data_IF_284719911239
#
_entry.id   IF_284719911239
#
_cell.length_a   1.000
_cell.length_b   1.000
_cell.length_c   1.000
_cell.angle_alpha   90.00
_cell.angle_beta   90.00
_cell.angle_gamma   90.00
#
_symmetry.space_group_name_H-M   'P 1'
#
loop_
_entity.id
_entity.type
_entity.pdbx_description
1 polymer ?
#
# COMPACT_ATOMS: atom_id res chain seq x y z
N UNK A 1 5.33 -45.59 19.52
CA UNK A 1 4.52 -44.28 18.98
C UNK A 1 5.24 -42.96 19.72
N UNK A 2 5.11 -43.02 20.88
CA UNK A 2 5.47 -42.03 21.50
C UNK A 2 6.93 -40.93 20.85
N UNK A 3 7.34 -41.72 20.22
CA UNK A 3 9.03 -41.13 19.71
C UNK A 3 8.46 -40.30 18.30
N UNK A 4 7.25 -40.64 17.69
CA UNK A 4 7.10 -40.43 16.20
C UNK A 4 6.15 -39.48 16.80
N UNK A 5 5.08 -39.01 17.58
CA UNK A 5 4.38 -38.04 18.20
C UNK A 5 5.43 -36.74 18.72
N UNK A 6 6.43 -37.09 19.20
CA UNK A 6 7.33 -35.60 19.07
C UNK A 6 8.40 -35.17 18.41
N UNK A 7 8.28 -36.01 17.21
CA UNK A 7 8.66 -35.68 15.28
C UNK A 7 7.46 -34.66 15.31
N UNK A 8 6.79 -35.20 15.11
CA UNK A 8 5.14 -34.39 14.23
C UNK A 8 5.25 -32.96 15.37
N UNK A 9 5.38 -33.31 16.85
CA UNK A 9 5.32 -32.08 17.25
C UNK A 9 6.45 -30.73 17.00
N UNK A 10 8.00 -31.27 16.71
CA UNK A 10 9.08 -30.26 16.43
C UNK A 10 8.92 -29.83 15.09
N UNK A 11 8.42 -30.58 13.90
CA UNK A 11 8.04 -29.98 12.56
C UNK A 11 7.17 -29.09 12.78
N UNK A 12 6.25 -29.43 12.96
CA UNK A 12 4.60 -28.19 13.28
C UNK A 12 5.44 -27.02 13.90
N UNK A 13 6.07 -27.10 14.96
CA UNK A 13 6.51 -25.79 15.91
C UNK A 13 7.87 -25.23 14.68
N UNK A 14 8.94 -26.14 14.20
CA UNK A 14 9.22 -25.30 12.94
C UNK A 14 8.78 -24.57 11.90
N UNK A 15 7.38 -25.34 11.43
CA UNK A 15 6.85 -24.83 10.63
C UNK A 15 6.30 -23.23 10.82
N UNK A 16 5.66 -23.31 12.25
CA UNK A 16 5.23 -22.18 12.69
C UNK A 16 5.81 -20.96 12.52
N UNK A 17 7.30 -21.54 13.23
CA UNK A 17 8.27 -20.40 13.81
C UNK A 17 8.62 -19.89 12.09
N UNK A 18 8.66 -20.61 11.01
CA UNK A 18 9.12 -20.45 9.31
C UNK A 18 8.53 -19.47 9.02
N UNK A 19 6.91 -19.67 9.26
CA UNK A 19 5.94 -18.50 8.61
C UNK A 19 6.01 -17.24 9.40
N UNK A 20 6.36 -17.24 10.87
CA UNK A 20 6.35 -15.73 11.81
C UNK A 20 7.53 -15.27 11.32
N UNK A 21 9.05 -15.98 11.24
CA UNK A 21 9.68 -15.31 10.59
C UNK A 21 9.84 -14.94 9.18
N UNK A 22 9.23 -15.35 8.29
CA UNK A 22 8.78 -15.16 7.10
C UNK A 22 7.82 -13.48 7.23
N UNK A 23 7.05 -13.81 7.76
CA UNK A 23 6.03 -12.64 7.92
C UNK A 23 6.42 -11.20 8.37
N UNK A 24 7.72 -11.30 9.35
CA UNK A 24 8.85 -10.46 9.84
C UNK A 24 9.28 -10.35 8.64
N UNK A 25 10.19 -10.53 7.96
CA UNK A 25 11.06 -10.29 7.08
C UNK A 25 10.34 -9.42 5.74
N UNK A 26 9.05 -10.21 5.92
CA UNK A 26 7.85 -9.25 4.86
C UNK A 26 7.76 -7.78 5.23
N UNK A 27 7.01 -7.83 6.46
CA UNK A 27 6.63 -6.48 7.51
C UNK A 27 8.02 -5.57 6.97
N UNK A 28 9.50 -6.15 7.38
CA UNK A 28 10.92 -4.83 7.08
C UNK A 28 11.39 -4.61 6.12
N UNK A 29 10.79 -5.20 4.99
CA UNK A 29 10.66 -5.21 3.70
C UNK A 29 9.97 -4.59 3.11
N UNK A 30 8.60 -4.58 3.07
CA UNK A 30 7.81 -3.26 3.17
C UNK A 30 7.66 -2.15 3.57
N UNK A 31 8.31 -1.90 4.69
CA UNK A 31 8.80 -0.72 5.40
C UNK A 31 10.22 -0.04 5.24
N UNK A 32 11.20 -0.75 4.78
CA UNK A 32 11.92 -0.55 4.04
C UNK A 32 11.63 0.30 2.53
N UNK A 33 10.88 -0.69 1.53
CA UNK A 33 10.36 -0.06 0.60
C UNK A 33 9.60 1.15 0.58
N UNK A 34 8.62 1.20 1.69
CA UNK A 34 7.98 2.54 1.70
C UNK A 34 9.15 3.71 2.67
N UNK A 35 9.49 3.34 3.27
CA UNK A 35 10.51 4.29 3.81
C UNK A 35 11.60 4.92 2.77
N UNK A 36 12.25 4.52 1.64
CA UNK A 36 13.06 4.94 0.50
C UNK A 36 11.88 5.62 -0.10
N UNK A 37 11.00 5.88 -0.24
CA UNK A 37 9.80 6.47 -1.14
C UNK A 37 9.91 7.88 -0.81
N UNK A 38 9.53 9.07 -1.21
CA UNK A 38 9.09 10.05 -0.91
C UNK A 38 8.03 10.08 -0.32
N UNK A 39 7.61 10.20 1.02
CA UNK A 39 5.56 10.85 1.63
C UNK A 39 5.45 12.45 0.69
N UNK A 40 4.31 12.03 0.45
CA UNK A 40 4.03 13.62 0.18
C UNK A 40 2.56 13.77 0.39
N UNK A 41 1.87 14.70 0.49
CA UNK A 41 0.52 15.25 0.93
C UNK A 41 -0.43 15.53 -0.16
N UNK A 42 -1.24 15.68 -0.01
CA UNK A 42 -2.40 15.25 -1.17
C UNK A 42 -2.77 16.76 -1.91
N UNK A 43 -1.89 18.25 -0.99
CA UNK A 43 -1.74 19.42 -1.38
C UNK A 43 -0.03 19.12 -2.91
N UNK A 44 0.67 18.46 -2.27
CA UNK A 44 1.60 18.12 -3.11
C UNK A 44 1.42 17.48 -4.12
N UNK A 45 0.94 16.54 -3.80
CA UNK A 45 0.54 15.41 -5.11
C UNK A 45 -0.36 16.32 -6.18
N UNK A 46 -1.13 16.79 -5.90
CA UNK A 46 -2.11 17.45 -7.00
C UNK A 46 -1.02 18.38 -7.88
N UNK A 47 0.09 19.14 -6.90
CA UNK A 47 1.37 20.43 -7.43
C UNK A 47 2.04 19.26 -8.74
N UNK A 48 2.49 17.88 -8.05
CA UNK A 48 3.09 17.07 -9.37
C UNK A 48 2.29 16.93 -10.22
N UNK A 49 0.68 16.50 -9.79
CA UNK A 49 -0.37 16.13 -11.10
C UNK A 49 -0.21 16.87 -12.11
N UNK A 50 -0.64 18.10 -12.06
CA UNK A 50 -0.93 18.93 -12.67
C UNK A 50 0.00 20.16 -13.37
N UNK A 51 1.29 19.86 -12.50
CA UNK A 51 2.44 19.79 -13.16
C UNK A 51 2.75 19.14 -14.86
N UNK A 52 2.63 20.07 -15.42
CA UNK A 52 2.87 19.81 -17.08
C UNK A 52 4.48 20.05 -17.46
N UNK A 53 4.86 19.11 -18.75
CA UNK A 53 5.82 19.42 -19.31
C UNK A 53 5.58 20.23 -21.08
N UNK A 54 4.44 21.28 -20.62
CA UNK A 54 4.56 22.15 -21.48
C UNK A 54 2.78 22.15 -21.45
N UNK A 55 2.21 23.47 -22.33
CA UNK A 55 0.80 23.90 -22.16
C UNK A 55 -0.29 23.09 -22.80
N UNK A 56 -1.64 23.95 -22.88
CA UNK A 56 -2.66 23.27 -22.78
C UNK A 56 -2.87 22.71 -23.81
N UNK A 57 -3.31 21.02 -23.94
CA UNK A 57 -3.37 19.85 -24.13
C UNK A 57 -2.34 19.24 -24.09
N UNK A 58 -0.98 19.26 -23.43
CA UNK A 58 -0.21 18.29 -23.13
C UNK A 58 -0.94 17.06 -22.20
N UNK A 59 -0.39 15.89 -21.59
CA UNK A 59 -0.25 14.98 -20.86
C UNK A 59 0.37 14.89 -19.64
N UNK A 60 -0.55 15.63 -18.59
CA UNK A 60 0.15 15.33 -17.21
C UNK A 60 1.27 14.79 -16.37
N UNK A 61 2.30 15.19 -16.04
CA UNK A 61 3.39 14.29 -15.42
C UNK A 61 3.41 13.25 -15.03
N UNK A 62 1.98 13.39 -14.18
CA UNK A 62 1.17 12.08 -13.27
C UNK A 62 0.78 10.77 -14.23
N UNK A 63 0.62 11.20 -15.65
CA UNK A 63 0.08 10.38 -16.49
C UNK A 63 1.76 9.64 -17.37
N UNK A 64 2.29 10.37 -17.54
CA UNK A 64 3.71 9.95 -17.97
C UNK A 64 4.69 9.35 -17.31
N UNK A 65 4.49 9.41 -15.88
CA UNK A 65 5.32 8.96 -14.78
C UNK A 65 4.74 7.67 -13.99
N UNK A 66 3.07 7.23 -15.05
CA UNK A 66 2.54 6.61 -13.77
C UNK A 66 3.33 5.07 -13.51
N UNK A 67 3.07 4.78 -12.61
CA UNK A 67 3.40 3.07 -12.58
C UNK A 67 2.75 1.89 -12.26
N UNK A 68 3.18 0.52 -12.36
CA UNK A 68 1.81 -0.64 -12.08
C UNK A 68 3.34 -0.70 -10.43
N UNK A 69 1.96 -0.64 -9.27
CA UNK A 69 2.43 -1.01 -7.80
C UNK A 69 1.09 -0.38 -6.64
N UNK A 70 1.78 -0.46 -5.54
CA UNK A 70 0.79 0.10 -4.39
C UNK A 70 1.10 1.31 -4.27
N UNK A 71 -0.05 2.18 -3.62
CA UNK A 71 0.17 2.86 -2.70
C UNK A 71 -0.32 3.31 -1.10
N UNK A 72 0.22 4.09 -0.21
CA UNK A 72 -0.80 3.93 1.36
C UNK A 72 -0.90 5.15 1.49
N UNK A 73 -2.07 5.65 2.20
CA UNK A 73 -2.76 6.85 2.07
C UNK A 73 -2.98 6.63 3.68
N UNK A 74 -2.61 7.36 4.71
CA UNK A 74 -2.15 7.57 6.05
C UNK A 74 -2.96 9.09 6.38
N UNK A 75 -3.85 8.60 7.05
CA UNK A 75 -4.82 9.64 7.97
C UNK A 75 -3.95 9.94 9.29
N UNK A 76 -3.56 11.10 9.11
CA UNK A 76 -2.39 11.00 10.64
C UNK A 76 -3.48 11.38 11.77
N UNK A 77 -5.13 12.38 11.42
CA UNK A 77 -5.80 12.57 12.43
C UNK A 77 -6.44 11.80 12.97
N UNK A 78 -6.36 10.52 12.29
CA UNK A 78 -7.76 8.96 13.12
C UNK A 78 -6.55 7.76 13.09
N UNK A 79 -4.70 8.01 12.96
CA UNK A 79 -4.24 7.15 12.92
C UNK A 79 -4.76 6.21 12.17
N UNK A 80 -5.22 6.38 10.78
CA UNK A 80 -5.78 5.04 9.62
C UNK A 80 -5.21 5.02 8.46
N UNK A 81 -4.85 3.56 7.66
CA UNK A 81 -4.28 3.33 6.60
C UNK A 81 -5.74 2.79 5.56
N UNK A 82 -5.15 3.39 4.56
CA UNK A 82 -5.51 2.78 3.22
C UNK A 82 -4.53 2.29 2.47
N UNK A 83 -4.72 1.45 2.21
CA UNK A 83 -3.83 1.03 0.66
C UNK A 83 -4.06 -0.15 -0.27
N UNK A 84 -3.80 0.36 -1.40
CA UNK A 84 -4.67 0.18 -2.67
C UNK A 84 -3.33 -0.38 -4.02
N UNK A 85 -3.43 -1.50 -4.58
CA UNK A 85 -3.08 -1.58 -5.67
C UNK A 85 -3.25 -0.58 -7.49
N UNK A 86 -2.84 -0.65 -7.93
CA UNK A 86 -3.02 -0.81 -9.69
C UNK A 86 -1.94 -0.29 -10.88
N UNK A 87 -2.32 -0.67 -11.99
CA UNK A 87 -1.40 -0.69 -12.87
C UNK A 87 -0.83 0.91 -12.96
N UNK A 88 -1.89 1.72 -12.02
CA UNK A 88 -1.33 3.23 -12.65
C UNK A 88 -2.01 3.78 -11.31
N UNK A 89 -0.51 3.69 -10.29
CA UNK A 89 -0.86 4.16 -9.23
C UNK A 89 -1.44 5.46 -9.30
N UNK A 90 -0.56 6.72 -9.72
CA UNK A 90 -1.19 8.01 -10.00
C UNK A 90 -2.69 8.32 -9.92
N UNK A 91 -2.78 7.60 -11.03
CA UNK A 91 -4.38 7.72 -11.29
C UNK A 91 -5.26 6.99 -9.98
N UNK A 92 -4.54 5.89 -9.05
CA UNK A 92 -5.57 5.66 -8.53
C UNK A 92 -5.58 6.47 -7.37
N UNK A 93 -4.24 6.79 -7.20
CA UNK A 93 -4.22 7.83 -6.02
C UNK A 93 -4.96 9.13 -6.18
N UNK A 94 -5.20 9.84 -7.22
CA UNK A 94 -5.90 10.98 -8.08
C UNK A 94 -7.46 10.78 -7.34
N UNK A 95 -7.86 9.81 -7.99
CA UNK A 95 -9.32 9.16 -7.50
C UNK A 95 -9.84 9.06 -6.01
N UNK A 96 -8.82 8.84 -5.13
CA UNK A 96 -9.37 9.13 -3.49
C UNK A 96 -9.69 10.55 -3.42
N UNK A 97 -8.93 11.20 -3.96
CA UNK A 97 -9.05 12.93 -3.11
C UNK A 97 -9.75 13.45 -4.10
N UNK A 98 -10.52 12.99 -5.36
CA UNK A 98 -11.38 13.55 -6.07
C UNK A 98 -12.55 12.80 -6.07
N UNK A 99 -12.92 12.26 -5.12
CA UNK A 99 -14.25 11.35 -4.67
C UNK A 99 -14.49 10.18 -5.69
N UNK A 100 -14.14 9.73 -5.99
CA UNK A 100 -14.17 8.44 -7.42
C UNK A 100 -13.46 7.23 -6.62
N UNK A 101 -12.58 7.20 -5.78
CA UNK A 101 -12.09 6.23 -4.95
C UNK A 101 -13.00 5.59 -3.98
N UNK A 102 -12.18 5.65 -2.82
CA UNK A 102 -12.87 5.03 -0.98
C UNK A 102 -13.64 6.14 -0.88
N UNK A 103 -14.82 6.17 -0.73
CA UNK A 103 -16.05 7.36 0.08
C UNK A 103 -15.42 7.60 1.22
N UNK A 104 -14.84 6.80 2.30
CA UNK A 104 -14.46 7.14 3.69
C UNK A 104 -13.39 8.39 3.50
N UNK A 105 -12.25 7.78 2.94
CA UNK A 105 -10.75 8.62 2.64
C UNK A 105 -11.16 9.58 2.15
N UNK A 106 -12.10 10.21 0.93
CA UNK A 106 -12.47 11.11 0.42
C UNK A 106 -13.34 12.16 1.40
N UNK A 107 -14.26 11.50 2.30
CA UNK A 107 -15.03 12.34 3.27
C UNK A 107 -14.02 12.73 3.93
N UNK A 108 -13.33 12.27 4.71
CA UNK A 108 -12.50 12.71 5.92
C UNK A 108 -11.65 13.58 5.19
N UNK A 109 -10.98 13.68 4.09
CA UNK A 109 -10.10 14.21 3.63
C UNK A 109 -11.02 15.91 3.26
N UNK A 110 -12.19 16.09 2.61
CA UNK A 110 -13.14 16.86 2.44
C UNK A 110 -13.10 17.59 4.06
N UNK A 111 -13.46 16.83 5.04
CA UNK A 111 -13.85 17.23 6.75
C UNK A 111 -12.23 17.75 6.94
N UNK A 112 -11.22 18.05 6.39
CA UNK A 112 -9.88 18.70 6.82
C UNK A 112 -8.91 17.79 7.51
N UNK A 113 -8.78 16.61 7.82
CA UNK A 113 -8.20 15.69 8.04
C UNK A 113 -6.81 16.10 7.21
N UNK A 114 -5.71 15.39 8.20
CA UNK A 114 -4.45 15.51 7.72
C UNK A 114 -4.10 13.84 7.00
N UNK A 115 -3.50 13.90 5.77
CA UNK A 115 -3.06 12.96 4.94
C UNK A 115 -1.53 12.65 4.45
N UNK A 116 -1.44 11.81 4.30
CA UNK A 116 -0.03 11.73 3.32
C UNK A 116 0.33 10.36 2.75
N UNK A 117 1.13 10.24 1.52
CA UNK A 117 0.70 9.73 0.47
C UNK A 117 2.00 8.95 0.03
N UNK A 118 2.47 7.45 0.05
CA UNK A 118 3.48 6.71 0.04
C UNK A 118 2.96 6.03 -1.30
N UNK A 119 4.09 5.88 -2.21
CA UNK A 119 3.92 4.88 -3.42
C UNK A 119 5.09 3.98 -3.65
N UNK A 120 4.80 3.01 -3.71
CA UNK A 120 5.96 1.82 -4.10
C UNK A 120 5.53 1.06 -5.58
N UNK A 121 6.59 1.18 -6.75
CA UNK A 121 6.52 0.20 -7.40
C UNK A 121 6.26 -1.19 -7.45
N UNK A 122 5.62 -1.54 -8.27
CA UNK A 122 6.34 -3.18 -8.53
C UNK A 122 7.72 -3.42 -9.08
N UNK A 123 7.68 -2.83 -9.72
CA UNK A 123 9.32 -2.78 -10.38
C UNK A 123 10.20 -2.68 -9.43
N UNK A 124 11.42 -3.33 -9.01
CA UNK A 124 12.08 -3.70 -8.29
C UNK A 124 12.09 -3.57 -6.39
N UNK A 125 10.59 -3.99 -6.38
CA UNK A 125 10.09 -4.29 -5.03
C UNK A 125 10.42 -5.65 -4.54
N UNK A 126 10.93 -6.73 -5.46
CA UNK A 126 11.12 -8.05 -5.31
C UNK A 126 9.94 -8.96 -4.95
N UNK A 127 8.42 -8.39 -4.95
CA UNK A 127 7.25 -9.00 -5.08
C UNK A 127 6.89 -9.37 -6.31
N UNK A 128 6.53 -10.91 -6.85
CA UNK A 128 5.64 -11.13 -8.12
C UNK A 128 4.62 -10.46 -8.41
N UNK A 129 4.03 -9.85 -7.83
CA UNK A 129 2.65 -9.34 -8.32
C UNK A 129 2.29 -8.56 -7.37
N UNK A 130 0.84 -7.54 -8.10
CA UNK A 130 0.42 -6.46 -7.11
C UNK A 130 -0.04 -7.24 -6.11
N UNK A 131 -0.94 -7.98 -6.34
CA UNK A 131 -1.99 -9.05 -5.28
C UNK A 131 -1.12 -9.12 -3.90
N UNK A 132 0.19 -9.60 -4.40
CA UNK A 132 1.02 -9.80 -3.56
C UNK A 132 1.78 -8.74 -2.42
N UNK A 133 2.04 -7.98 -3.12
CA UNK A 133 2.55 -6.69 -2.92
C UNK A 133 1.45 -5.99 -2.06
N UNK A 134 0.36 -5.96 -2.25
CA UNK A 134 -0.75 -5.09 -1.87
C UNK A 134 -1.21 -5.94 -0.69
N UNK A 135 -1.39 -6.97 -0.50
CA UNK A 135 -1.97 -7.91 0.82
C UNK A 135 -1.16 -8.15 1.79
N UNK A 136 0.24 -8.16 1.53
CA UNK A 136 1.52 -7.95 2.42
C UNK A 136 1.91 -6.66 2.68
N UNK A 137 1.36 -5.41 2.11
CA UNK A 137 1.28 -3.73 2.44
C UNK A 137 0.31 -3.89 3.82
N UNK A 138 -1.09 -4.25 3.52
CA UNK A 138 -1.91 -3.97 3.63
C UNK A 138 -2.43 -4.63 5.54
N UNK A 139 -1.35 -6.17 5.64
CA UNK A 139 -1.03 -6.77 6.75
C UNK A 139 -0.01 -5.63 7.35
N UNK A 140 0.74 -4.97 6.69
CA UNK A 140 2.07 -4.52 7.71
C UNK A 140 1.41 -3.24 7.99
N UNK A 141 0.53 -2.42 7.31
CA UNK A 141 -0.18 -1.33 8.03
C UNK A 141 -1.10 -1.44 8.56
N UNK A 142 -1.87 -2.41 9.13
CA UNK A 142 -3.16 -3.15 9.87
C UNK A 142 -4.38 -2.68 8.99
N UNK A 143 -4.46 -2.18 7.57
CA UNK A 143 -4.84 -1.21 6.83
C UNK A 143 -6.39 -1.85 6.96
N UNK A 144 -6.79 -2.73 7.31
CA UNK A 144 -8.00 -4.00 6.74
C UNK A 144 -8.72 -4.11 8.93
N UNK A 145 -8.06 -3.77 9.56
CA UNK A 145 -8.56 -3.86 10.86
C UNK A 145 -8.64 -2.99 11.48
N UNK A 146 -7.54 -1.80 11.49
CA UNK A 146 -7.77 -0.56 11.90
C UNK A 146 -7.75 0.55 10.91
N UNK A 147 -8.00 0.29 9.67
CA UNK A 147 -8.36 1.11 8.79
C UNK A 147 -9.12 1.21 7.70
N UNK A 148 -9.27 1.96 6.65
CA UNK A 148 -10.26 2.04 5.54
C UNK A 148 -10.41 1.00 4.66
N UNK A 149 -9.38 -0.23 4.39
CA UNK A 149 -9.70 -1.52 3.66
C UNK A 149 -10.72 -2.13 4.25
N UNK A 150 -11.88 -2.20 3.12
CA UNK A 150 -12.59 -3.38 3.24
C UNK A 150 -12.39 -4.77 3.56
N UNK A 151 -11.16 -5.01 2.79
CA UNK A 151 -10.49 -6.69 2.67
C UNK A 151 -9.10 -6.61 2.77
N UNK A 152 -8.89 -7.71 2.78
CA UNK A 152 -7.48 -8.09 2.57
C UNK A 152 -6.43 -8.27 2.12
N UNK A 153 -6.90 -7.51 0.58
CA UNK A 153 -6.64 -8.00 -0.52
C UNK A 153 -6.93 -8.55 -1.47
N UNK A 154 -6.68 -8.25 -3.06
CA UNK A 154 -7.10 -9.26 -4.27
C UNK A 154 -6.64 -10.51 -3.83
N UNK A 155 -7.55 -11.77 -3.88
CA UNK A 155 -6.86 -12.96 -4.17
C UNK A 155 -6.15 -13.78 -5.17
N UNK A 156 -6.38 -13.23 -6.61
CA UNK A 156 -5.92 -13.79 -7.44
C UNK A 156 -6.44 -14.71 -8.37
#
# INVERSE_FOLDING_TARGET
>A
MEEFVGIYIIIIILSISFLVIRNINIKKKIKSLADNTLEITPKEFFKIRNSSNGGKGRKHISTQYDFAGVYIIYNHTKNMYYVGQGKKVFQRVNRHFTGNGNGNVYADYKYGDFFTIKMIALEQSGFISLNELERNTIKTYNAYSKGYNKTKGNRG
#
